data_IF_588045348950
#
_entry.id   IF_588045348950
#
_cell.length_a   1.000
_cell.length_b   1.000
_cell.length_c   1.000
_cell.angle_alpha   90.00
_cell.angle_beta   90.00
_cell.angle_gamma   90.00
#
_symmetry.space_group_name_H-M   'P 1'
#
loop_
_entity.id
_entity.type
_entity.pdbx_description
1 polymer ?
#
# COMPACT_ATOMS: atom_id res chain seq x y z
N UNK A 1 -16.06 -4.74 -7.85
CA UNK A 1 -16.61 -5.94 -7.95
C UNK A 1 -16.40 -6.61 -6.26
N UNK A 2 -17.80 -7.13 -5.89
CA UNK A 2 -17.39 -7.54 -4.61
C UNK A 2 -16.98 -8.84 -4.39
N UNK A 3 -15.85 -9.03 -3.20
CA UNK A 3 -15.35 -10.31 -2.37
C UNK A 3 -16.09 -11.36 -2.08
N UNK A 4 -16.44 -12.30 -2.62
CA UNK A 4 -16.78 -13.63 -2.07
C UNK A 4 -16.64 -13.96 -0.24
N UNK A 5 -15.55 -13.32 0.05
CA UNK A 5 -15.64 -13.09 1.47
C UNK A 5 -16.77 -12.11 2.46
N UNK A 6 -17.44 -11.53 1.75
CA UNK A 6 -18.34 -10.66 2.43
C UNK A 6 -19.97 -11.76 2.56
N UNK A 7 -19.64 -12.81 2.22
CA UNK A 7 -20.81 -13.97 2.51
C UNK A 7 -19.77 -14.58 3.73
N UNK A 8 -18.60 -14.61 4.16
CA UNK A 8 -18.56 -15.33 5.54
C UNK A 8 -19.28 -15.16 6.95
N UNK A 9 -19.42 -15.10 8.18
CA UNK A 9 -20.30 -14.95 9.26
C UNK A 9 -19.82 -13.77 9.52
N UNK A 10 -20.38 -12.79 9.87
CA UNK A 10 -19.88 -11.45 11.07
C UNK A 10 -19.06 -10.52 9.88
N UNK A 11 -19.07 -10.40 8.80
CA UNK A 11 -18.61 -9.88 7.74
C UNK A 11 -19.75 -8.82 7.41
N UNK A 12 -18.72 -7.08 8.01
CA UNK A 12 -19.28 -6.00 7.79
C UNK A 12 -18.33 -5.58 6.44
N UNK A 13 -19.39 -5.04 5.46
CA UNK A 13 -18.91 -4.64 4.22
C UNK A 13 -17.97 -2.98 4.44
N UNK A 14 -16.85 -2.83 3.92
CA UNK A 14 -16.24 -1.63 4.56
C UNK A 14 -16.55 -0.25 3.43
N UNK A 15 -16.58 0.51 4.05
CA UNK A 15 -16.40 2.23 3.34
C UNK A 15 -15.62 2.11 2.02
N UNK A 16 -15.37 3.30 1.61
CA UNK A 16 -14.67 4.12 0.29
C UNK A 16 -13.54 4.21 1.11
N UNK A 17 -12.16 4.28 0.90
CA UNK A 17 -11.58 3.52 -0.36
C UNK A 17 -11.93 2.16 -0.64
N UNK A 18 -11.86 1.80 0.52
CA UNK A 18 -12.28 -0.30 0.49
C UNK A 18 -13.17 -0.96 0.29
N UNK A 19 -14.20 -0.38 -0.58
CA UNK A 19 -15.06 -0.99 -0.81
C UNK A 19 -15.23 -2.50 -1.61
N UNK A 20 -16.19 -3.16 -1.25
CA UNK A 20 -15.89 -4.16 -1.95
C UNK A 20 -15.11 -5.88 -1.15
N UNK A 21 -14.44 -5.06 -0.22
CA UNK A 21 -14.18 -6.29 0.73
C UNK A 21 -15.10 -6.16 2.27
N UNK A 22 -14.07 -6.82 3.39
CA UNK A 22 -14.87 -6.36 4.82
C UNK A 22 -14.08 -5.67 5.49
N UNK A 23 -14.66 -4.77 6.20
CA UNK A 23 -14.04 -3.67 7.20
C UNK A 23 -13.88 -4.87 8.59
N UNK A 24 -14.44 -5.74 8.57
CA UNK A 24 -14.67 -6.61 10.00
C UNK A 24 -14.82 -7.49 9.54
N UNK A 25 -14.93 -8.95 10.70
CA UNK A 25 -15.33 -10.27 10.90
C UNK A 25 -16.04 -10.60 12.17
N UNK A 26 -16.37 -9.47 12.90
CA UNK A 26 -16.94 -9.91 14.04
C UNK A 26 -16.37 -8.09 15.16
N UNK A 27 -15.23 -9.16 15.59
CA UNK A 27 -14.28 -8.08 16.51
C UNK A 27 -13.36 -7.83 15.95
N UNK A 28 -12.95 -5.83 15.73
CA UNK A 28 -11.80 -6.12 15.09
C UNK A 28 -10.41 -5.72 16.01
N UNK A 29 -10.67 -5.40 16.85
CA UNK A 29 -9.69 -5.56 17.99
C UNK A 29 -9.02 -6.94 18.69
N UNK A 30 -10.14 -8.49 18.17
CA UNK A 30 -9.69 -9.54 18.11
C UNK A 30 -8.86 -10.00 17.32
N UNK A 31 -9.41 -9.20 16.05
CA UNK A 31 -8.81 -9.85 14.57
C UNK A 31 -6.98 -8.98 14.55
N UNK A 32 -7.01 -7.61 15.72
CA UNK A 32 -5.78 -7.15 15.46
C UNK A 32 -4.65 -8.04 16.30
N UNK A 33 -5.26 -8.29 17.90
CA UNK A 33 -4.43 -9.34 18.60
C UNK A 33 -4.15 -10.19 17.81
N UNK A 34 -5.00 -11.18 17.19
CA UNK A 34 -4.79 -12.81 17.22
C UNK A 34 -3.71 -12.29 15.83
N UNK A 35 -3.68 -11.46 14.94
CA UNK A 35 -2.40 -11.41 13.75
C UNK A 35 -1.53 -10.52 14.58
N UNK A 36 -1.35 -9.87 15.79
CA UNK A 36 -0.15 -9.79 16.23
C UNK A 36 0.73 -10.80 17.17
N UNK A 37 -0.39 -12.06 17.82
CA UNK A 37 0.07 -12.70 18.58
C UNK A 37 0.53 -13.92 17.65
N UNK A 38 0.00 -14.64 16.13
CA UNK A 38 0.29 -15.34 15.49
C UNK A 38 0.40 -14.57 14.09
N UNK A 39 -0.45 -14.26 13.39
CA UNK A 39 -0.61 -14.16 11.85
C UNK A 39 -2.36 -13.89 11.39
N UNK A 40 -2.56 -13.78 10.37
CA UNK A 40 -3.89 -12.98 9.80
C UNK A 40 -3.59 -13.24 8.15
N UNK A 41 -5.17 -13.12 7.86
CA UNK A 41 -5.35 -12.73 6.39
C UNK A 41 -6.28 -11.64 6.35
N UNK A 42 -6.02 -10.25 5.48
CA UNK A 42 -6.73 -9.92 5.09
C UNK A 42 -7.07 -9.52 3.71
N UNK A 43 -8.10 -9.64 3.30
CA UNK A 43 -9.24 -9.52 1.70
C UNK A 43 -8.69 -7.86 1.60
N UNK A 44 -7.64 -8.06 0.46
CA UNK A 44 -7.21 -6.63 -0.37
C UNK A 44 -7.74 -7.17 -2.23
N UNK A 45 -8.72 -7.93 -2.34
CA UNK A 45 -9.05 -8.33 -3.27
C UNK A 45 -9.86 -6.81 -4.31
N UNK A 46 -10.01 -5.88 -3.79
CA UNK A 46 -10.54 -4.64 -4.23
C UNK A 46 -8.92 -3.69 -4.88
N UNK A 47 -7.99 -4.25 -4.20
CA UNK A 47 -6.59 -3.84 -4.83
C UNK A 47 -6.78 -3.98 -6.64
N UNK A 48 -6.01 -2.83 -7.49
CA UNK A 48 -6.09 -3.64 -8.57
C UNK A 48 -4.43 -4.22 -8.79
N UNK A 49 -4.11 -5.45 -9.82
CA UNK A 49 -3.27 -6.48 -9.92
C UNK A 49 -2.67 -6.03 -11.40
N UNK A 50 -1.20 -5.21 -11.74
CA UNK A 50 -0.54 -5.49 -13.09
C UNK A 50 0.38 -6.53 -13.20
N UNK A 51 -0.11 -7.08 -14.74
CA UNK A 51 1.04 -7.68 -14.72
C UNK A 51 2.12 -7.20 -16.07
N UNK A 52 3.29 -7.20 -15.99
CA UNK A 52 4.09 -6.22 -17.09
C UNK A 52 5.30 -7.74 -17.86
N UNK A 53 4.94 -8.01 -18.70
CA UNK A 53 5.56 -9.00 -19.39
C UNK A 53 6.60 -8.45 -20.31
N UNK A 54 7.57 -9.50 -20.95
CA UNK A 54 8.22 -8.80 -21.75
C UNK A 54 9.75 -9.33 -21.83
N UNK A 55 10.87 -9.24 -22.65
CA UNK A 55 12.56 -9.79 -21.97
C UNK A 55 12.83 -8.07 -21.20
N UNK A 56 12.02 -6.82 -22.08
CA UNK A 56 12.78 -5.62 -21.39
C UNK A 56 12.36 -5.06 -20.30
N UNK A 57 10.94 -6.14 -19.64
CA UNK A 57 10.82 -5.55 -18.52
C UNK A 57 11.15 -4.99 -17.41
N UNK A 58 12.56 -5.89 -17.20
CA UNK A 58 13.36 -4.92 -15.97
C UNK A 58 13.98 -3.76 -15.85
N UNK A 59 14.53 -3.56 -17.23
CA UNK A 59 15.13 -2.22 -17.68
C UNK A 59 14.57 -1.47 -17.73
N UNK A 60 12.99 -1.51 -18.55
CA UNK A 60 12.27 -0.34 -18.29
C UNK A 60 11.35 0.10 -17.20
N UNK A 61 11.35 -1.31 -16.65
CA UNK A 61 10.88 -0.59 -14.93
C UNK A 61 11.46 0.38 -14.31
N UNK A 62 13.01 -0.49 -14.57
CA UNK A 62 13.91 0.62 -13.95
C UNK A 62 14.15 1.97 -14.36
N UNK A 63 14.37 2.49 -15.75
CA UNK A 63 14.02 3.32 -16.36
C UNK A 63 13.37 4.53 -16.05
N UNK A 64 11.52 4.12 -15.64
CA UNK A 64 10.51 4.78 -15.38
C UNK A 64 10.74 4.82 -13.56
N UNK A 65 11.07 4.27 -12.77
CA UNK A 65 10.87 4.16 -11.27
C UNK A 65 12.13 4.62 -10.92
N UNK A 66 11.80 4.89 -9.27
CA UNK A 66 12.88 5.34 -8.60
C UNK A 66 13.75 3.99 -7.95
N UNK A 67 13.24 2.75 -8.35
CA UNK A 67 13.75 1.70 -7.25
C UNK A 67 14.95 1.05 -8.71
N UNK A 68 15.91 0.74 -7.99
CA UNK A 68 16.67 -0.28 -8.70
C UNK A 68 16.44 -1.69 -9.21
N UNK A 69 15.80 -1.98 -10.28
CA UNK A 69 14.82 -2.98 -10.67
C UNK A 69 15.59 -4.20 -11.83
N UNK A 70 16.46 -3.53 -12.26
CA UNK A 70 17.25 -4.50 -13.59
C UNK A 70 17.96 -5.60 -13.21
N UNK A 71 18.09 -5.79 -11.96
CA UNK A 71 18.91 -7.09 -11.15
C UNK A 71 17.91 -7.48 -10.67
N UNK A 72 16.35 -7.34 -10.84
CA UNK A 72 15.86 -8.19 -9.55
C UNK A 72 15.43 -9.35 -9.36
N UNK A 73 15.57 -10.21 -8.59
CA UNK A 73 15.86 -11.65 -8.90
C UNK A 73 14.55 -12.50 -8.89
N UNK A 74 14.13 -13.31 -9.15
CA UNK A 74 12.81 -13.95 -9.37
C UNK A 74 12.72 -14.17 -7.75
N UNK A 75 11.47 -14.21 -7.48
CA UNK A 75 11.11 -14.20 -6.01
C UNK A 75 11.41 -12.70 -5.44
N UNK A 76 12.30 -12.02 -5.70
CA UNK A 76 12.51 -10.64 -5.13
C UNK A 76 11.23 -10.05 -5.04
N UNK A 77 11.10 -8.85 -3.83
CA UNK A 77 9.97 -7.97 -3.93
C UNK A 77 11.07 -6.34 -3.95
N UNK A 78 10.09 -5.58 -4.74
CA UNK A 78 10.34 -4.27 -4.03
C UNK A 78 9.36 -3.24 -4.34
N UNK A 79 9.20 -2.32 -3.60
CA UNK A 79 8.41 -0.88 -3.54
C UNK A 79 9.18 0.30 -4.76
N UNK A 80 8.56 0.50 -5.34
CA UNK A 80 9.00 1.30 -6.31
C UNK A 80 8.02 2.48 -6.83
N UNK A 81 8.43 4.16 -7.07
CA UNK A 81 7.56 5.38 -7.23
C UNK A 81 7.71 5.32 -8.61
N UNK A 82 6.66 5.84 -9.19
CA UNK A 82 6.59 7.04 -10.59
C UNK A 82 6.39 8.49 -9.97
N UNK A 83 7.34 8.71 -10.32
CA UNK A 83 7.33 10.84 -9.86
C UNK A 83 7.18 11.31 -11.30
N UNK A 84 6.15 12.59 -11.01
CA UNK A 84 6.50 13.79 -11.68
C UNK A 84 8.10 14.42 -12.30
N UNK A 85 8.17 15.44 -13.10
CA UNK A 85 9.13 15.94 -13.21
C UNK A 85 9.20 17.02 -12.50
N UNK A 86 8.78 17.48 -11.50
CA UNK A 86 9.15 18.22 -10.28
C UNK A 86 9.08 17.35 -8.89
N UNK A 87 8.79 16.06 -8.72
CA UNK A 87 9.32 15.35 -7.82
C UNK A 87 7.99 14.54 -7.20
N UNK A 88 6.98 14.99 -7.43
CA UNK A 88 5.94 14.35 -6.76
C UNK A 88 5.64 13.08 -6.79
N UNK A 89 4.69 12.26 -5.84
CA UNK A 89 4.45 11.33 -6.30
C UNK A 89 3.12 10.98 -7.06
N UNK A 90 3.20 10.08 -8.55
CA UNK A 90 1.86 9.68 -9.36
C UNK A 90 2.13 8.53 -9.18
N UNK A 91 2.66 7.20 -8.96
CA UNK A 91 2.34 6.01 -8.55
C UNK A 91 2.78 5.50 -7.87
N UNK A 92 2.66 4.52 -6.77
CA UNK A 92 3.27 3.50 -5.96
C UNK A 92 2.94 1.91 -6.90
N UNK A 93 4.10 1.66 -6.04
CA UNK A 93 3.85 -0.29 -6.88
C UNK A 93 4.42 -0.90 -5.90
N UNK A 94 4.06 -1.51 -5.28
CA UNK A 94 4.63 -2.74 -4.90
C UNK A 94 4.56 -4.15 -5.62
N UNK A 95 5.98 -4.70 -6.04
CA UNK A 95 5.88 -5.27 -7.27
C UNK A 95 7.05 -6.73 -6.92
N UNK A 96 6.99 -7.77 -7.54
CA UNK A 96 7.95 -9.02 -7.50
C UNK A 96 7.90 -9.42 -8.95
N UNK A 97 9.08 -10.39 -8.79
CA UNK A 97 9.55 -10.73 -10.86
C UNK A 97 9.49 -12.79 -9.83
N UNK A 98 8.56 -12.92 -11.13
CA UNK A 98 8.59 -14.47 -11.00
C UNK A 98 9.29 -15.45 -12.14
N UNK A 99 10.42 -14.29 -12.77
CA UNK A 99 11.36 -14.59 -14.25
C UNK A 99 10.87 -14.37 -15.36
N UNK A 100 9.38 -14.24 -15.21
CA UNK A 100 8.37 -14.30 -16.93
C UNK A 100 8.22 -12.75 -16.68
N UNK A 101 7.19 -12.98 -15.49
CA UNK A 101 6.81 -11.15 -15.53
C UNK A 101 7.00 -10.45 -14.26
N UNK A 102 6.74 -9.62 -14.17
CA UNK A 102 6.95 -8.58 -13.07
C UNK A 102 5.30 -8.30 -12.67
N UNK A 103 4.76 -8.87 -11.35
CA UNK A 103 3.80 -8.32 -10.74
C UNK A 103 3.90 -7.61 -10.36
N UNK A 104 2.54 -6.36 -10.16
CA UNK A 104 2.72 -5.52 -9.11
C UNK A 104 1.20 -5.48 -8.33
N UNK A 105 1.00 -4.43 -7.33
CA UNK A 105 -0.37 -4.23 -7.00
C UNK A 105 0.02 -2.30 -6.38
N UNK A 106 -1.74 -2.28 -6.54
CA UNK A 106 -1.62 -0.49 -6.30
C UNK A 106 -3.30 -0.27 -5.87
N UNK A 107 -3.35 0.62 -4.98
CA UNK A 107 -4.21 0.89 -4.77
C UNK A 107 -5.69 0.97 -5.46
N UNK A 108 -6.91 0.78 -4.84
CA UNK A 108 -8.35 0.51 -5.61
C UNK A 108 -8.24 1.41 -6.66
N UNK A 109 -8.51 1.53 -7.76
CA UNK A 109 -8.88 2.25 -9.16
C UNK A 109 -7.55 2.80 -9.79
N UNK A 110 -6.15 2.13 -9.39
CA UNK A 110 -5.10 3.09 -10.00
C UNK A 110 -4.25 1.90 -10.81
N UNK A 111 -4.92 0.91 -11.22
CA UNK A 111 -4.45 0.21 -12.12
C UNK A 111 -4.55 0.83 -13.77
N UNK A 112 -5.96 1.30 -13.93
CA UNK A 112 -5.99 1.71 -15.14
C UNK A 112 -5.27 2.90 -15.52
N UNK A 113 -5.20 3.74 -14.70
CA UNK A 113 -4.11 5.14 -15.04
C UNK A 113 -2.71 4.81 -15.01
N UNK A 114 -2.60 3.47 -14.03
CA UNK A 114 -0.65 3.19 -14.38
C UNK A 114 -0.29 2.60 -15.94
N UNK A 115 -1.40 1.56 -16.13
CA UNK A 115 -1.53 1.37 -17.05
C UNK A 115 -1.07 1.88 -18.41
N UNK A 116 -2.47 3.01 -18.81
CA UNK A 116 -2.31 3.95 -19.26
C UNK A 116 -0.82 4.93 -19.08
N UNK A 117 -0.31 4.98 -18.03
CA UNK A 117 0.69 5.85 -18.12
C UNK A 117 1.80 4.98 -18.80
N UNK A 118 2.42 3.64 -18.29
CA UNK A 118 3.05 2.26 -18.73
C UNK A 118 3.13 2.45 -20.47
N UNK A 119 1.64 2.54 -21.40
CA UNK A 119 1.74 2.30 -22.48
C UNK A 119 1.88 3.24 -23.02
N UNK A 120 2.01 4.29 -22.82
CA UNK A 120 2.13 6.03 -23.15
C UNK A 120 3.84 5.78 -23.19
N UNK A 121 4.89 5.40 -21.83
CA UNK A 121 6.23 5.06 -22.03
C UNK A 121 6.70 4.05 -22.53
N UNK A 122 6.10 3.07 -23.61
CA UNK A 122 6.82 2.03 -24.04
C UNK A 122 7.63 2.24 -25.11
N UNK A 123 7.44 3.21 -26.29
CA UNK A 123 8.07 2.95 -27.12
C UNK A 123 8.17 1.85 -27.99
N UNK A 124 9.59 1.71 -28.57
CA UNK A 124 9.86 0.24 -29.30
C UNK A 124 10.32 -0.67 -28.24
N UNK A 125 9.92 -0.69 -27.03
CA UNK A 125 10.63 -1.88 -26.42
C UNK A 125 9.72 -3.13 -25.90
N UNK A 126 10.20 -4.59 -25.98
CA UNK A 126 9.58 -5.41 -25.98
C UNK A 126 9.03 -5.79 -24.35
N UNK A 127 7.90 -5.14 -24.33
CA UNK A 127 7.51 -5.29 -23.54
C UNK A 127 5.66 -4.80 -23.23
N UNK A 128 4.43 -5.39 -22.45
CA UNK A 128 3.43 -4.98 -22.55
C UNK A 128 2.92 -4.93 -20.70
N UNK A 129 2.18 -3.84 -20.22
CA UNK A 129 1.53 -3.83 -19.21
C UNK A 129 0.05 -4.35 -19.36
N UNK A 130 -0.57 -5.12 -18.52
CA UNK A 130 -1.77 -5.01 -18.47
C UNK A 130 -2.51 -5.34 -16.97
N UNK A 131 -3.67 -4.52 -16.91
CA UNK A 131 -4.41 -4.47 -16.14
C UNK A 131 -5.07 -5.87 -15.84
N UNK A 132 -4.74 -6.99 -14.72
CA UNK A 132 -5.20 -7.98 -14.81
C UNK A 132 -6.44 -8.26 -13.45
N UNK A 133 -6.77 -6.58 -13.24
CA UNK A 133 -7.93 -7.19 -12.19
C UNK A 133 -8.76 -7.89 -12.06
N UNK A 134 -9.28 -7.69 -13.07
CA UNK A 134 -10.66 -9.06 -13.12
C UNK A 134 -10.04 -10.48 -12.89
N UNK A 135 -8.94 -11.10 -12.94
CA UNK A 135 -8.67 -12.53 -13.13
C UNK A 135 -8.07 -12.74 -11.88
N UNK A 136 -7.01 -11.50 -11.07
CA UNK A 136 -6.74 -12.07 -9.72
C UNK A 136 -6.56 -10.87 -8.95
N UNK A 137 -6.24 -11.43 -7.55
CA UNK A 137 -6.89 -10.97 -6.45
C UNK A 137 -5.72 -10.77 -5.57
N UNK A 138 -5.54 -9.58 -4.55
CA UNK A 138 -4.79 -9.39 -3.55
C UNK A 138 -5.10 -9.84 -2.17
N UNK A 139 -4.35 -10.86 -1.64
CA UNK A 139 -4.78 -11.46 -0.29
C UNK A 139 -3.35 -10.46 0.58
N UNK A 140 -3.56 -10.13 2.04
CA UNK A 140 -2.40 -9.56 2.39
C UNK A 140 -2.33 -10.28 3.59
N UNK A 141 -1.07 -11.26 4.02
CA UNK A 141 -0.98 -11.99 4.96
C UNK A 141 0.33 -11.05 6.17
N UNK A 142 -0.10 -10.73 7.13
CA UNK A 142 0.46 -10.41 8.46
C UNK A 142 0.81 -10.89 9.59
N UNK A 143 1.85 -10.22 10.39
CA UNK A 143 2.05 -11.33 11.77
C UNK A 143 3.32 -11.97 11.67
N UNK A 144 3.88 -12.14 13.02
CA UNK A 144 5.49 -13.05 12.93
C UNK A 144 5.68 -14.39 12.51
N UNK A 145 4.13 -15.26 12.26
CA UNK A 145 4.67 -16.64 12.04
C UNK A 145 3.62 -16.53 10.31
N UNK A 146 3.69 -15.43 9.49
CA UNK A 146 2.67 -15.25 8.51
C UNK A 146 3.88 -16.16 6.88
N UNK A 147 3.01 -17.24 6.38
CA UNK A 147 3.69 -18.03 5.42
C UNK A 147 4.53 -16.90 3.89
N UNK A 148 5.21 -17.10 3.44
CA UNK A 148 6.43 -16.58 2.60
C UNK A 148 4.93 -16.70 1.73
N UNK A 149 4.55 -17.35 0.44
CA UNK A 149 3.26 -17.50 -0.36
C UNK A 149 4.37 -17.79 -1.48
N UNK A 150 4.03 -18.22 -2.68
CA UNK A 150 4.52 -18.35 -3.78
C UNK A 150 4.77 -17.00 -4.79
N UNK A 151 4.10 -16.42 -5.24
CA UNK A 151 3.63 -15.05 -5.94
C UNK A 151 3.23 -14.04 -4.92
N UNK A 152 4.20 -13.49 -4.43
CA UNK A 152 3.68 -12.45 -3.45
C UNK A 152 4.73 -11.28 -3.22
N UNK A 153 4.18 -9.89 -3.15
CA UNK A 153 4.83 -8.61 -3.01
C UNK A 153 5.41 -8.73 -1.34
N UNK A 154 6.54 -9.05 -0.81
CA UNK A 154 7.12 -8.96 0.49
C UNK A 154 7.41 -7.87 1.30
N UNK A 155 7.25 -7.06 2.40
CA UNK A 155 8.12 -6.26 3.10
C UNK A 155 8.34 -6.76 4.34
N UNK A 156 9.28 -6.07 5.34
CA UNK A 156 9.25 -6.26 6.90
C UNK A 156 7.55 -6.33 7.01
N UNK A 157 6.65 -5.25 6.77
CA UNK A 157 5.30 -5.58 7.70
C UNK A 157 4.69 -6.91 7.12
N UNK A 158 4.44 -7.23 5.85
CA UNK A 158 3.29 -7.73 5.42
C UNK A 158 4.14 -8.73 4.16
N UNK A 159 2.97 -9.73 3.71
CA UNK A 159 3.10 -10.26 2.30
C UNK A 159 2.03 -10.34 1.64
N UNK A 160 1.94 -9.83 0.38
CA UNK A 160 0.67 -9.54 -0.44
C UNK A 160 0.65 -10.36 -1.42
N UNK A 161 -0.09 -11.81 -1.25
CA UNK A 161 -0.47 -12.73 -2.24
C UNK A 161 -0.89 -12.18 -2.93
N UNK A 162 -0.68 -12.82 -4.47
CA UNK A 162 -1.46 -12.72 -5.86
C UNK A 162 -1.82 -13.50 -5.78
N UNK A 163 -3.41 -14.00 -6.36
CA UNK A 163 -3.99 -15.27 -6.52
C UNK A 163 -4.52 -15.22 -7.53
N UNK A 164 -5.79 -16.11 -8.17
CA UNK A 164 -6.60 -15.92 -9.07
C UNK A 164 -7.92 -15.79 -8.13
N UNK A 165 -8.30 -14.74 -8.77
CA UNK A 165 -9.76 -14.12 -8.00
C UNK A 165 -10.81 -15.36 -8.02
N UNK A 166 -11.08 -16.63 -8.65
CA UNK A 166 -11.75 -17.76 -8.91
C UNK A 166 -11.32 -18.34 -7.64
N UNK A 167 -10.13 -18.28 -7.31
CA UNK A 167 -9.55 -19.12 -6.14
C UNK A 167 -9.83 -18.82 -4.57
N UNK A 168 -9.69 -17.13 -4.55
CA UNK A 168 -9.37 -16.46 -3.83
C UNK A 168 -9.90 -16.92 -2.28
N UNK A 169 -11.51 -17.75 -1.94
CA UNK A 169 -12.05 -18.32 -1.10
C UNK A 169 -11.48 -19.14 -0.58
N UNK A 170 -11.25 -20.30 -1.69
CA UNK A 170 -10.50 -21.54 -0.86
C UNK A 170 -9.03 -21.21 -0.91
N UNK A 171 -8.30 -20.52 -1.27
CA UNK A 171 -6.82 -20.29 -0.65
C UNK A 171 -7.12 -19.74 1.00
N UNK A 172 -7.89 -18.53 1.10
CA UNK A 172 -8.25 -18.19 2.32
C UNK A 172 -8.51 -19.51 3.24
N UNK A 173 -9.91 -20.11 3.03
CA UNK A 173 -9.84 -21.38 4.08
C UNK A 173 -8.94 -22.24 4.06
N UNK A 174 -7.87 -22.49 3.25
CA UNK A 174 -6.66 -23.12 3.16
C UNK A 174 -5.66 -22.12 4.56
N UNK A 175 -5.32 -21.17 4.07
CA UNK A 175 -4.94 -20.35 5.23
C UNK A 175 -5.46 -19.91 6.62
N UNK A 176 -6.82 -20.32 6.50
CA UNK A 176 -7.48 -20.09 7.99
C UNK A 176 -6.99 -21.86 8.32
N UNK A 177 -7.39 -23.03 7.61
CA UNK A 177 -6.67 -24.34 8.89
C UNK A 177 -5.30 -24.42 8.29
N UNK A 178 -4.14 -23.38 8.20
CA UNK A 178 -3.13 -23.54 8.73
C UNK A 178 -2.98 -22.67 9.79
N UNK A 179 -4.03 -22.09 10.37
CA UNK A 179 -3.69 -21.22 11.49
C UNK A 179 -4.17 -19.52 11.32
N UNK A 180 -4.10 -19.20 10.03
CA UNK A 180 -4.31 -18.07 9.80
C UNK A 180 -5.88 -17.21 10.21
N UNK A 181 -5.85 -16.09 11.21
CA UNK A 181 -7.06 -15.53 11.37
C UNK A 181 -7.34 -14.38 10.37
N UNK A 182 -8.57 -14.61 9.72
CA UNK A 182 -9.28 -13.87 8.61
C UNK A 182 -9.99 -12.65 9.70
N UNK A 183 -9.09 -11.39 8.81
CA UNK A 183 -9.41 -10.28 9.59
C UNK A 183 -9.79 -9.26 8.60
N UNK A 184 -10.20 -8.10 8.48
CA UNK A 184 -11.05 -6.80 7.87
C UNK A 184 -10.05 -6.14 7.27
N UNK A 185 -10.45 -5.23 6.73
CA UNK A 185 -9.19 -3.81 6.37
C UNK A 185 -9.14 -3.17 7.62
N UNK A 186 -9.95 -2.88 8.48
CA UNK A 186 -9.76 -1.68 9.77
C UNK A 186 -8.69 -2.46 10.93
N UNK A 187 -8.43 -3.77 10.68
CA UNK A 187 -7.14 -4.68 11.45
C UNK A 187 -5.95 -4.16 10.62
N UNK A 188 -5.94 -4.31 9.60
CA UNK A 188 -4.98 -4.09 8.36
C UNK A 188 -4.58 -2.18 8.67
N UNK A 189 -5.38 -1.82 8.40
CA UNK A 189 -5.22 -0.39 8.46
C UNK A 189 -4.97 0.06 9.86
N UNK A 190 -5.04 -0.33 11.53
CA UNK A 190 -4.86 -0.09 12.63
C UNK A 190 -3.40 0.04 12.17
N UNK A 191 -3.53 -1.27 12.49
CA UNK A 191 -1.76 -2.24 12.10
C UNK A 191 -0.72 -1.49 11.40
N UNK A 192 -0.96 -1.02 10.16
CA UNK A 192 -0.44 0.06 9.10
C UNK A 192 -0.11 1.31 9.77
N UNK A 193 -1.09 2.11 10.22
CA UNK A 193 -0.93 3.49 10.64
C UNK A 193 0.28 2.82 11.67
N UNK A 194 -0.20 2.25 13.07
CA UNK A 194 0.73 1.88 14.31
C UNK A 194 2.32 1.80 13.70
N UNK A 195 2.59 1.14 12.83
CA UNK A 195 4.24 0.70 11.86
C UNK A 195 4.14 1.87 11.58
N UNK A 196 3.57 2.82 11.14
CA UNK A 196 4.19 4.01 10.34
C UNK A 196 4.03 3.93 8.79
N UNK A 197 3.20 3.33 8.38
CA UNK A 197 3.48 2.96 6.78
C UNK A 197 1.67 3.50 6.21
N UNK A 198 2.32 4.69 5.06
CA UNK A 198 1.71 5.20 4.75
C UNK A 198 1.09 5.05 3.21
N UNK A 199 -0.30 5.19 2.97
CA UNK A 199 -0.89 5.03 2.43
C UNK A 199 -1.18 5.51 0.77
N UNK A 200 -1.10 5.45 -0.18
CA UNK A 200 -1.44 6.56 -1.30
C UNK A 200 -2.59 6.68 -1.40
N UNK A 201 -3.15 8.29 -1.74
CA UNK A 201 -4.49 8.64 -1.81
C UNK A 201 -5.09 9.13 -0.63
N UNK A 202 -4.53 8.55 0.90
CA UNK A 202 -4.84 9.15 2.24
C UNK A 202 -3.69 9.82 2.70
N UNK A 203 -2.92 9.21 3.04
CA UNK A 203 -1.78 9.87 3.32
C UNK A 203 -0.66 10.57 2.16
N UNK A 204 -1.28 10.71 1.53
CA UNK A 204 -0.47 11.59 0.12
C UNK A 204 -1.88 12.36 -0.18
N UNK A 205 -1.17 13.66 -1.07
CA UNK A 205 -1.69 14.54 -2.16
C UNK A 205 -0.66 14.17 -3.25
N UNK A 206 -1.47 15.02 -4.00
CA UNK A 206 -0.79 15.69 -5.75
C UNK A 206 0.33 16.23 -5.45
N UNK A 207 1.15 16.17 -4.51
CA UNK A 207 2.03 17.38 -3.63
C UNK A 207 3.32 16.39 -3.28
N UNK A 208 2.83 15.51 -2.56
CA UNK A 208 3.40 14.44 -1.89
C UNK A 208 4.82 13.86 -2.77
N UNK A 209 6.06 13.87 -1.76
CA UNK A 209 7.62 13.48 -2.29
C UNK A 209 7.97 12.37 -1.09
N UNK A 210 8.96 11.55 -1.86
CA UNK A 210 9.08 10.37 -1.26
C UNK A 210 9.56 10.70 0.49
N UNK A 211 10.44 11.73 0.40
CA UNK A 211 11.45 12.05 1.85
C UNK A 211 9.88 12.27 3.24
N UNK A 212 8.43 12.78 2.63
CA UNK A 212 7.50 13.42 3.37
C UNK A 212 7.06 11.92 3.91
N UNK A 213 7.12 10.98 3.40
CA UNK A 213 6.51 9.69 3.23
C UNK A 213 7.80 8.60 4.30
N UNK A 214 8.89 8.97 4.35
CA UNK A 214 9.79 7.96 5.22
C UNK A 214 10.23 6.82 3.26
N UNK A 215 9.53 7.42 2.53
CA UNK A 215 9.67 6.65 1.08
C UNK A 215 11.30 6.24 0.31
N UNK A 216 11.98 7.14 0.89
CA UNK A 216 13.63 7.21 0.41
C UNK A 216 13.90 5.74 0.63
N UNK A 217 14.48 5.53 2.02
CA UNK A 217 14.90 4.23 2.35
C UNK A 217 14.37 2.73 1.87
N UNK A 218 12.91 2.55 1.35
CA UNK A 218 11.97 1.58 0.70
C UNK A 218 11.70 1.63 -0.59
N UNK A 219 11.80 2.72 -1.25
CA UNK A 219 11.69 2.95 -2.73
C UNK A 219 12.15 3.78 -3.39
N UNK A 220 13.05 4.27 -3.09
CA UNK A 220 14.44 4.93 -3.50
C UNK A 220 15.60 4.49 -4.19
N UNK A 221 15.93 4.39 -5.06
CA UNK A 221 17.18 3.90 -5.00
C UNK A 221 18.50 5.31 -5.47
N UNK A 222 18.98 5.86 -4.32
CA UNK A 222 19.83 7.28 -4.57
C UNK A 222 20.86 6.82 -5.56
N UNK A 223 21.24 6.13 -5.76
CA UNK A 223 22.83 5.67 -6.94
C UNK A 223 22.68 5.12 -8.04
N UNK A 224 21.05 5.04 -8.43
CA UNK A 224 20.88 4.39 -9.85
C UNK A 224 20.96 5.66 -11.04
N UNK A 225 20.71 5.05 -11.76
CA UNK A 225 20.78 6.09 -13.26
C UNK A 225 19.52 7.05 -13.32
N UNK A 226 19.37 7.79 -14.48
CA UNK A 226 18.15 8.96 -14.12
C UNK A 226 17.05 8.34 -14.41
N UNK A 227 16.20 8.90 -14.03
CA UNK A 227 14.21 9.10 -13.54
C UNK A 227 13.79 10.41 -13.55
N UNK A 228 12.50 10.01 -13.68
CA UNK A 228 11.94 11.63 -13.85
C UNK A 228 11.62 12.19 -12.08
N UNK A 229 11.93 13.03 -12.10
CA UNK A 229 11.84 13.82 -10.85
C UNK A 229 12.78 13.64 -9.69
N UNK A 230 14.48 12.63 -10.63
CA UNK A 230 15.56 12.74 -9.82
C UNK A 230 16.01 14.10 -8.53
N UNK A 231 16.15 15.23 -9.97
CA UNK A 231 16.46 16.44 -9.39
C UNK A 231 15.88 16.71 -7.82
N UNK A 232 14.61 16.91 -7.29
CA UNK A 232 14.10 17.18 -6.45
C UNK A 232 14.30 16.27 -5.24
N UNK A 233 14.49 15.35 -5.79
CA UNK A 233 14.86 14.17 -4.67
C UNK A 233 16.23 13.98 -4.17
N UNK A 234 17.18 14.24 -4.76
CA UNK A 234 18.36 14.58 -4.26
C UNK A 234 18.71 15.72 -4.07
N UNK A 235 17.75 16.68 -4.42
CA UNK A 235 18.07 18.13 -3.55
C UNK A 235 17.66 18.27 -2.22
N UNK A 236 16.41 17.39 -2.09
CA UNK A 236 16.07 17.16 -0.73
C UNK A 236 16.70 16.30 0.52
N UNK A 237 17.15 15.68 -0.49
CA UNK A 237 17.96 14.25 0.28
C UNK A 237 19.77 15.23 0.73
N UNK A 238 20.00 16.40 -0.29
CA UNK A 238 20.94 16.89 0.22
C UNK A 238 21.09 17.77 1.03
N UNK A 239 20.05 18.72 1.13
CA UNK A 239 19.11 19.90 2.11
C UNK A 239 19.19 18.78 3.42
N UNK A 240 18.26 17.75 3.62
CA UNK A 240 18.27 17.27 5.03
C UNK A 240 16.53 17.05 5.33
N UNK A 241 15.67 18.11 4.26
CA UNK A 241 15.16 18.83 4.90
C UNK A 241 13.57 18.70 3.96
N UNK A 242 12.67 18.11 3.98
CA UNK A 242 11.26 18.24 3.38
C UNK A 242 10.47 18.96 4.22
N UNK A 243 9.67 19.45 2.99
CA UNK A 243 8.82 20.24 3.58
C UNK A 243 7.67 20.26 4.76
N UNK A 244 7.04 19.03 4.78
CA UNK A 244 6.22 18.39 5.41
C UNK A 244 6.98 17.27 6.04
N UNK A 245 6.20 16.44 6.61
CA UNK A 245 6.25 14.73 7.02
C UNK A 245 5.20 14.23 7.41
N UNK A 246 4.87 13.08 7.18
CA UNK A 246 3.85 12.30 8.08
C UNK A 246 4.33 12.19 9.64
N UNK A 247 3.53 11.98 10.11
CA UNK A 247 3.43 12.10 11.91
C UNK A 247 2.03 11.00 12.30
N UNK A 248 2.59 10.55 13.07
CA UNK A 248 1.59 9.98 14.07
C UNK A 248 0.87 10.54 15.29
N UNK A 249 -0.25 10.81 15.71
CA UNK A 249 -0.90 11.37 16.70
C UNK A 249 -1.45 10.36 17.05
N UNK A 250 -1.46 10.44 18.60
CA UNK A 250 -2.58 9.55 19.62
C UNK A 250 -3.49 10.42 20.01
N UNK A 251 -4.44 10.46 19.71
CA UNK A 251 -5.96 11.00 20.44
C UNK A 251 -6.16 10.98 21.56
N UNK A 252 -6.84 11.63 22.57
CA UNK A 252 -7.32 11.19 23.88
C UNK A 252 -7.92 10.39 24.00
N UNK A 253 -9.36 9.96 23.09
CA UNK A 253 -10.22 9.39 23.51
C UNK A 253 -11.60 10.00 23.75
N UNK A 254 -11.42 11.22 24.11
CA UNK A 254 -12.68 12.09 24.55
C UNK A 254 -13.94 12.00 23.22
N UNK A 255 -13.24 11.79 22.53
CA UNK A 255 -15.18 12.17 21.47
C UNK A 255 -14.62 10.61 20.86
N UNK A 256 -15.98 10.28 20.69
CA UNK A 256 -16.53 8.44 20.24
C UNK A 256 -16.22 8.59 18.81
N UNK A 257 -15.55 9.55 18.45
CA UNK A 257 -15.18 9.86 15.84
C UNK A 257 -13.90 9.78 16.37
N UNK A 258 -13.01 9.00 14.85
CA UNK A 258 -11.83 9.48 14.54
C UNK A 258 -12.33 10.43 13.38
N UNK A 259 -11.16 11.27 13.75
CA UNK A 259 -11.17 12.21 12.06
C UNK A 259 -11.25 12.02 10.80
N UNK A 260 -11.73 12.49 10.09
CA UNK A 260 -12.00 12.04 8.44
C UNK A 260 -10.58 12.34 8.06
N UNK A 261 -10.25 11.69 6.79
CA UNK A 261 -9.67 12.34 5.91
C UNK A 261 -9.78 13.28 5.17
N UNK A 262 -8.50 14.54 5.24
CA UNK A 262 -8.52 15.50 4.59
C UNK A 262 -8.79 16.76 6.19
N UNK A 263 -9.41 16.33 7.01
CA UNK A 263 -9.78 17.28 8.63
C UNK A 263 -8.48 17.68 8.59
N UNK A 264 -8.61 19.13 9.09
CA UNK A 264 -7.58 19.83 9.49
C UNK A 264 -7.01 19.53 10.66
N UNK A 265 -5.48 19.94 10.53
CA UNK A 265 -4.68 19.39 12.13
C UNK A 265 -4.32 21.08 12.14
N UNK A 266 -4.13 22.01 13.54
CA UNK A 266 -4.21 22.66 13.91
C UNK A 266 -3.23 23.02 14.79
N UNK A 267 -2.64 23.96 15.10
CA UNK A 267 -1.96 24.04 16.28
C UNK A 267 -2.65 24.42 17.69
N UNK A 268 -2.82 23.92 18.64
CA UNK A 268 -3.53 24.84 19.95
C UNK A 268 -3.17 26.08 20.31
N UNK A 269 -3.80 26.82 20.37
CA UNK A 269 -3.94 28.14 20.54
C UNK A 269 -3.66 28.43 22.45
N UNK A 270 -3.86 29.90 23.06
CA UNK A 270 -3.39 29.69 24.20
C UNK A 270 -4.48 29.63 25.16
N UNK A 271 -5.71 29.72 24.89
CA UNK A 271 -6.86 29.30 25.43
C UNK A 271 -7.76 27.85 24.63
N UNK A 272 -6.94 26.84 24.14
CA UNK A 272 -7.49 26.22 23.67
C UNK A 272 -8.47 26.27 21.96
N UNK A 273 -8.38 27.28 22.08
CA UNK A 273 -8.93 27.72 20.48
C UNK A 273 -8.01 27.13 19.29
N UNK A 274 -8.79 26.99 18.26
CA UNK A 274 -7.99 26.37 16.83
C UNK A 274 -6.83 27.39 16.39
N UNK A 275 -5.76 27.09 16.15
CA UNK A 275 -4.54 28.30 15.82
C UNK A 275 -4.59 27.97 14.25
N UNK A 276 -3.29 28.50 13.84
CA UNK A 276 -2.85 28.06 12.40
C UNK A 276 -2.69 26.25 11.96
N UNK A 277 -3.94 26.07 10.95
CA UNK A 277 -3.39 24.85 10.04
C UNK A 277 -2.12 24.97 9.95
N UNK A 278 -1.59 23.35 10.40
CA UNK A 278 -0.32 23.24 9.85
C UNK A 278 -0.38 21.64 9.21
N UNK A 279 -1.23 21.15 8.36
CA UNK A 279 -1.44 19.60 8.20
C UNK A 279 -3.17 19.28 7.92
N UNK A 280 -3.06 18.19 7.50
CA UNK A 280 -4.46 17.37 6.85
C UNK A 280 -4.33 15.72 7.81
N UNK A 281 -5.39 15.22 7.99
CA UNK A 281 -5.21 14.10 8.49
C UNK A 281 -5.60 13.09 7.09
N UNK A 282 -4.92 12.54 7.18
CA UNK A 282 -4.35 11.09 6.27
C UNK A 282 -5.07 10.03 6.86
N UNK A 283 -4.78 9.21 7.10
CA UNK A 283 -5.60 7.69 7.33
C UNK A 283 -5.84 8.14 9.30
N UNK A 284 -6.85 7.10 9.78
CA UNK A 284 -7.31 7.10 11.21
C UNK A 284 -8.06 5.65 11.24
N UNK A 285 -7.61 5.20 12.07
CA UNK A 285 -7.83 3.98 13.11
C UNK A 285 -8.01 3.85 14.13
N UNK A 286 -8.63 2.50 14.86
CA UNK A 286 -8.69 2.25 16.17
C UNK A 286 -7.41 1.45 16.41
N UNK A 287 -6.53 1.38 17.47
CA UNK A 287 -5.73 0.22 17.98
C UNK A 287 -6.57 -0.17 18.79
N UNK A 288 -6.09 -1.59 19.01
CA UNK A 288 -6.24 -2.29 20.18
C UNK A 288 -5.77 -1.90 21.84
N UNK A 289 -4.43 -1.41 21.30
CA UNK A 289 -3.52 -1.42 22.31
C UNK A 289 -3.22 0.32 22.33
N UNK A 290 -3.29 0.96 21.68
CA UNK A 290 -2.72 2.19 21.19
C UNK A 290 -3.49 3.58 21.39
N UNK A 291 -5.30 2.91 21.25
CA UNK A 291 -6.49 3.62 20.94
C UNK A 291 -6.55 3.94 19.81
N UNK A 292 -7.16 5.67 19.68
CA UNK A 292 -7.82 6.25 18.53
C UNK A 292 -6.24 6.98 18.05
#
# INVERSE_FOLDING_TARGET
MNSPLLAEPGAVPAAVPDAGVAAHYGDPYAEQRGIVAAWGVVDASHRGVIKVTGPDRLTWLHSLTTQHLEHLAPGESAQALILDPQGHVEHELRLTDDGEAVWAHVEPGRAGPLVEFLTTMRFMLRVEATDVTSDYAVLTTLGPQRPAGELAVRDSFASNVIVLRGALAATVAGLRSSGAILAGTWAHEALRIAAGRPRPGLDTDHRAIPHELGWIETAVHLSKGCYRGQETVARVHNLGHPPRRLVRLLLDGSEDRLPEHGDPVTLAGPDGTAGAEVGFTGSAARHYELGP
#
